data_IF_862670647882
#
_entry.id   IF_862670647882
#
_cell.length_a   1.000
_cell.length_b   1.000
_cell.length_c   1.000
_cell.angle_alpha   90.00
_cell.angle_beta   90.00
_cell.angle_gamma   90.00
#
_symmetry.space_group_name_H-M   'P 1'
#
loop_
_entity.id
_entity.type
_entity.pdbx_description
1 polymer ?
#
# COMPACT_ATOMS: atom_id res chain seq x y z
N UNK A 1 54.86 -48.21 30.46
CA UNK A 1 53.56 -47.39 30.77
C UNK A 1 54.13 -45.73 30.57
N UNK A 2 55.12 -45.40 31.88
CA UNK A 2 54.74 -43.64 32.02
C UNK A 2 55.92 -42.82 30.80
N UNK A 3 57.06 -44.00 30.05
CA UNK A 3 58.03 -43.54 29.50
C UNK A 3 57.24 -43.16 27.62
N UNK A 4 56.63 -44.25 27.55
CA UNK A 4 55.31 -43.88 26.48
C UNK A 4 54.33 -42.81 26.46
N UNK A 5 53.86 -42.68 27.64
CA UNK A 5 53.25 -41.36 27.88
C UNK A 5 53.82 -39.88 27.78
N UNK A 6 55.29 -40.28 28.28
CA UNK A 6 55.97 -38.57 28.28
C UNK A 6 56.64 -38.65 26.50
N UNK A 7 56.64 -39.57 25.80
CA UNK A 7 56.64 -39.17 24.25
C UNK A 7 55.90 -39.05 23.76
N UNK A 8 54.60 -39.27 23.94
CA UNK A 8 53.23 -38.93 23.05
C UNK A 8 52.41 -37.40 23.81
N UNK A 9 53.08 -37.69 24.43
CA UNK A 9 52.70 -35.74 25.35
C UNK A 9 52.87 -34.85 24.27
N UNK A 10 53.49 -34.53 23.38
CA UNK A 10 54.21 -33.57 22.47
C UNK A 10 52.92 -33.91 21.25
N UNK A 11 52.72 -35.00 20.76
CA UNK A 11 51.40 -35.29 20.02
C UNK A 11 50.37 -35.07 20.61
N UNK A 12 50.04 -35.20 21.75
CA UNK A 12 48.68 -34.97 21.85
C UNK A 12 48.58 -33.42 22.17
N UNK A 13 49.78 -32.94 22.80
CA UNK A 13 49.95 -31.27 22.91
C UNK A 13 49.63 -30.81 21.34
N UNK A 14 50.03 -30.99 20.68
CA UNK A 14 50.05 -30.26 19.01
C UNK A 14 48.72 -30.88 18.62
N UNK A 15 48.40 -32.47 18.69
CA UNK A 15 46.88 -32.38 18.34
C UNK A 15 46.21 -30.95 19.21
N UNK A 16 45.91 -31.35 20.39
CA UNK A 16 44.86 -30.11 20.73
C UNK A 16 45.34 -28.77 20.53
N UNK A 17 46.49 -28.18 19.95
CA UNK A 17 47.02 -27.20 19.61
C UNK A 17 46.22 -26.66 18.14
N UNK A 18 46.14 -27.66 17.29
CA UNK A 18 45.84 -27.83 15.64
C UNK A 18 44.16 -27.65 16.14
N UNK A 19 43.52 -28.90 17.08
CA UNK A 19 42.14 -28.82 17.32
C UNK A 19 41.69 -27.42 18.17
N UNK A 20 42.41 -26.67 18.71
CA UNK A 20 42.05 -25.28 19.27
C UNK A 20 42.26 -23.80 18.12
N UNK A 21 43.04 -24.26 16.87
CA UNK A 21 43.19 -23.53 15.87
C UNK A 21 42.09 -23.47 15.19
N UNK A 22 41.59 -24.70 14.89
CA UNK A 22 40.43 -24.69 13.87
C UNK A 22 39.17 -24.28 14.67
N UNK A 23 38.80 -24.79 16.09
CA UNK A 23 37.54 -24.07 16.68
C UNK A 23 38.09 -22.45 16.48
N UNK A 24 39.10 -21.63 17.00
CA UNK A 24 39.28 -20.42 16.57
C UNK A 24 38.96 -20.12 15.49
N UNK A 25 39.42 -20.62 14.78
CA UNK A 25 38.89 -20.14 13.19
C UNK A 25 37.32 -19.98 12.71
N UNK A 26 36.74 -21.40 13.55
CA UNK A 26 35.50 -21.51 12.97
C UNK A 26 34.61 -20.30 14.25
N UNK A 27 35.16 -19.90 15.00
CA UNK A 27 34.54 -18.84 15.98
C UNK A 27 34.87 -17.54 15.79
N UNK A 28 36.11 -17.27 14.88
CA UNK A 28 35.97 -15.99 14.45
C UNK A 28 35.40 -15.19 13.11
N UNK A 29 34.91 -16.95 12.46
CA UNK A 29 33.96 -16.95 11.46
C UNK A 29 33.11 -16.42 11.25
N UNK A 30 32.31 -17.33 12.76
CA UNK A 30 31.19 -17.19 13.15
C UNK A 30 30.94 -15.77 13.85
N UNK A 31 31.82 -15.00 14.26
CA UNK A 31 31.46 -13.47 14.47
C UNK A 31 31.49 -12.67 13.74
N UNK A 32 32.59 -13.22 12.23
CA UNK A 32 31.99 -12.08 11.12
C UNK A 32 31.16 -12.16 10.42
N UNK A 33 30.29 -13.57 10.32
CA UNK A 33 29.04 -13.34 9.72
C UNK A 33 28.14 -13.30 10.11
N UNK A 34 28.35 -13.27 11.57
CA UNK A 34 26.82 -12.42 12.68
C UNK A 34 27.05 -10.67 12.45
N UNK A 35 28.19 -10.26 12.24
CA UNK A 35 28.51 -9.12 11.85
C UNK A 35 28.10 -8.50 10.76
N UNK A 36 28.49 -9.26 8.87
CA UNK A 36 28.17 -9.15 8.14
C UNK A 36 26.38 -8.97 8.49
N UNK A 37 25.73 -10.02 8.58
CA UNK A 37 23.71 -10.20 8.79
C UNK A 37 23.46 -9.34 9.59
N UNK A 38 24.01 -8.72 11.03
CA UNK A 38 23.78 -7.63 11.50
C UNK A 38 23.46 -5.86 10.37
N UNK A 39 24.76 -6.16 9.75
CA UNK A 39 24.99 -4.94 8.36
C UNK A 39 23.99 -4.76 7.65
N UNK A 40 23.71 -6.16 6.69
CA UNK A 40 23.29 -6.34 6.04
C UNK A 40 21.29 -6.10 6.28
N UNK A 41 21.11 -6.81 7.94
CA UNK A 41 19.54 -6.64 8.52
C UNK A 41 19.24 -4.98 8.26
N UNK A 42 20.35 -4.02 8.86
CA UNK A 42 20.08 -2.93 9.25
C UNK A 42 19.89 -2.07 7.80
N UNK A 43 20.48 -2.25 6.78
CA UNK A 43 20.35 -1.66 5.40
C UNK A 43 19.10 -2.09 5.06
N UNK A 44 18.44 -2.95 4.80
CA UNK A 44 16.70 -3.95 4.99
C UNK A 44 16.08 -2.85 5.12
N UNK A 45 16.17 -3.34 7.06
CA UNK A 45 15.29 -2.35 7.93
C UNK A 45 15.18 -0.53 7.48
N UNK A 46 15.94 -0.24 7.10
CA UNK A 46 16.23 1.38 6.54
C UNK A 46 15.20 1.32 5.27
N UNK A 47 15.67 0.52 3.92
CA UNK A 47 14.86 0.62 2.64
C UNK A 47 13.62 0.03 3.06
N UNK A 48 12.79 -0.71 3.87
CA UNK A 48 12.27 -0.83 4.67
C UNK A 48 11.28 0.70 4.68
N UNK A 49 11.78 1.51 5.66
CA UNK A 49 11.82 2.53 6.09
C UNK A 49 11.34 3.80 4.94
N UNK A 50 12.41 3.54 3.97
CA UNK A 50 12.01 4.55 2.82
C UNK A 50 11.01 3.99 1.88
N UNK A 51 10.43 2.83 2.06
CA UNK A 51 9.23 2.21 1.72
C UNK A 51 8.01 2.67 2.30
N UNK A 52 7.80 2.80 3.52
CA UNK A 52 6.91 2.98 4.28
C UNK A 52 6.84 3.76 4.56
N UNK A 53 7.44 5.06 4.58
CA UNK A 53 7.27 6.45 4.40
C UNK A 53 6.82 6.77 3.42
N UNK A 54 7.11 6.25 2.05
CA UNK A 54 6.51 6.38 0.05
C UNK A 54 4.92 6.32 0.31
N UNK A 55 4.73 5.08 0.98
CA UNK A 55 3.93 4.19 0.82
C UNK A 55 2.11 4.81 1.81
N UNK A 56 2.75 5.89 3.00
CA UNK A 56 1.77 5.84 3.59
C UNK A 56 1.54 7.52 2.77
N UNK A 57 2.76 8.48 2.02
CA UNK A 57 2.34 9.54 1.40
C UNK A 57 1.67 9.48 0.25
N UNK A 58 1.17 8.48 -0.56
CA UNK A 58 0.44 7.50 -1.29
C UNK A 58 -0.96 7.59 -0.54
N UNK A 59 -1.09 6.76 -0.13
CA UNK A 59 -2.17 6.51 0.93
C UNK A 59 -2.79 7.44 1.16
N UNK A 60 -2.09 8.37 1.85
CA UNK A 60 -3.14 10.09 2.08
C UNK A 60 -3.63 10.77 0.72
N UNK A 61 -2.69 11.03 -0.14
CA UNK A 61 -2.73 11.11 -1.22
C UNK A 61 -4.07 11.00 -2.02
N UNK A 62 -4.07 9.25 -2.30
CA UNK A 62 -5.49 8.78 -2.78
C UNK A 62 -6.58 8.98 -1.53
N UNK A 63 -6.50 9.19 -0.58
CA UNK A 63 -7.16 9.40 0.70
C UNK A 63 -8.19 10.81 0.51
N UNK A 64 -7.22 11.83 0.45
CA UNK A 64 -7.80 12.91 -0.10
C UNK A 64 -8.32 13.00 -1.29
N UNK A 65 -8.13 12.66 -2.43
CA UNK A 65 -9.08 11.76 -3.48
C UNK A 65 -10.42 11.80 -3.18
N UNK A 66 -9.99 10.50 -2.61
CA UNK A 66 -11.56 9.70 -2.29
C UNK A 66 -12.49 10.39 -1.42
N UNK A 67 -12.18 11.40 -0.74
CA UNK A 67 -13.30 12.16 0.22
C UNK A 67 -13.44 13.23 -0.79
N UNK A 68 -12.99 13.97 -1.51
CA UNK A 68 -13.31 14.85 -2.71
C UNK A 68 -14.72 13.99 -3.57
N UNK A 69 -14.18 12.99 -4.03
CA UNK A 69 -15.18 12.24 -4.61
C UNK A 69 -16.71 12.01 -3.46
N UNK A 70 -16.65 11.59 -2.34
CA UNK A 70 -17.24 11.76 -1.78
C UNK A 70 -18.27 12.77 -1.45
N UNK A 71 -17.41 13.66 -1.15
CA UNK A 71 -18.30 15.28 -1.28
C UNK A 71 -18.78 15.36 -2.22
N UNK A 72 -18.14 15.27 -3.46
CA UNK A 72 -18.71 15.46 -5.07
C UNK A 72 -20.01 14.38 -5.41
N UNK A 73 -20.58 13.32 -4.81
CA UNK A 73 -21.57 12.44 -4.64
C UNK A 73 -22.62 12.65 -4.07
N UNK A 74 -22.20 13.22 -2.46
CA UNK A 74 -22.95 13.83 -1.62
C UNK A 74 -23.57 14.91 -2.52
N UNK A 75 -22.71 16.00 -2.93
CA UNK A 75 -23.79 17.24 -3.52
C UNK A 75 -24.73 16.97 -4.71
N UNK A 76 -24.08 16.29 -5.96
CA UNK A 76 -25.25 15.66 -6.36
C UNK A 76 -26.43 14.77 -6.01
N UNK A 77 -26.10 13.73 -4.86
CA UNK A 77 -27.54 13.42 -4.16
C UNK A 77 -28.08 14.67 -3.56
N UNK A 78 -27.71 15.21 -3.17
CA UNK A 78 -28.49 16.22 -2.36
C UNK A 78 -28.96 17.29 -3.37
N UNK A 79 -28.49 17.43 -4.39
CA UNK A 79 -29.10 18.73 -5.83
C UNK A 79 -30.27 17.62 -6.01
N UNK A 80 -30.44 16.49 -6.14
CA UNK A 80 -31.69 15.12 -6.94
C UNK A 80 -32.52 15.35 -5.93
N UNK A 81 -32.31 14.94 -4.71
CA UNK A 81 -33.12 14.31 -3.74
C UNK A 81 -33.94 15.51 -2.91
N UNK A 82 -33.20 16.49 -2.27
CA UNK A 82 -33.98 17.75 -2.78
C UNK A 82 -34.92 18.63 -3.27
N UNK A 83 -34.83 18.18 -4.89
CA UNK A 83 -35.96 18.47 -5.65
C UNK A 83 -34.84 20.16 -5.82
N UNK A 84 -34.03 20.59 -5.48
CA UNK A 84 -33.33 21.78 -5.50
C UNK A 84 -33.27 22.17 -6.42
N UNK A 85 -32.41 21.24 -7.66
CA UNK A 85 -31.90 21.35 -8.92
C UNK A 85 -31.01 22.80 -9.09
N UNK A 86 -30.21 23.02 -8.27
CA UNK A 86 -29.49 23.99 -7.90
C UNK A 86 -28.32 24.54 -9.05
N UNK A 87 -27.54 23.09 -8.97
CA UNK A 87 -26.51 22.91 -10.01
C UNK A 87 -26.46 22.91 -11.39
N UNK A 88 -25.64 23.92 -11.94
CA UNK A 88 -25.42 23.89 -13.45
C UNK A 88 -24.68 23.13 -13.60
N UNK A 89 -25.05 22.69 -15.05
CA UNK A 89 -24.63 21.67 -15.83
C UNK A 89 -23.67 21.65 -15.99
N UNK A 90 -22.48 22.55 -15.66
CA UNK A 90 -21.12 22.40 -15.41
C UNK A 90 -20.49 22.25 -14.36
N UNK A 91 -20.94 22.66 -12.91
CA UNK A 91 -21.10 21.73 -11.61
C UNK A 91 -21.49 20.18 -11.58
N UNK A 92 -22.56 20.14 -12.42
CA UNK A 92 -22.72 18.55 -12.29
C UNK A 92 -22.06 18.04 -13.34
N UNK A 93 -21.05 18.01 -14.41
CA UNK A 93 -19.87 17.10 -15.28
C UNK A 93 -19.26 17.33 -14.42
N UNK A 94 -18.35 18.45 -13.93
CA UNK A 94 -17.24 18.98 -12.97
C UNK A 94 -17.23 17.63 -11.76
N UNK A 95 -18.45 17.81 -10.90
CA UNK A 95 -18.79 16.48 -9.81
C UNK A 95 -18.64 15.42 -10.59
N UNK A 96 -19.47 14.93 -11.26
CA UNK A 96 -19.65 13.41 -12.04
C UNK A 96 -18.35 12.91 -12.50
N UNK A 97 -17.62 14.28 -13.66
CA UNK A 97 -15.97 13.75 -14.01
C UNK A 97 -15.18 13.31 -12.72
N UNK A 98 -15.26 14.02 -12.12
CA UNK A 98 -14.44 13.49 -10.54
C UNK A 98 -14.46 12.06 -9.94
N UNK A 99 -15.89 12.34 -9.09
CA UNK A 99 -16.29 11.17 -8.88
C UNK A 99 -16.04 9.64 -9.87
N UNK A 100 -16.13 9.72 -11.48
CA UNK A 100 -16.42 8.42 -11.65
C UNK A 100 -15.15 8.17 -12.59
N UNK A 101 -14.13 9.17 -12.78
CA UNK A 101 -12.34 8.84 -13.25
C UNK A 101 -11.74 8.46 -12.10
N UNK A 102 -12.15 9.32 -10.58
CA UNK A 102 -11.03 9.36 -10.02
C UNK A 102 -11.99 8.22 -8.54
N UNK A 103 -12.90 8.30 -8.16
CA UNK A 103 -13.95 6.90 -7.45
C UNK A 103 -13.18 6.06 -7.57
N UNK A 104 -12.58 5.41 -8.57
CA UNK A 104 -12.16 3.71 -8.53
C UNK A 104 -10.41 3.46 -7.99
N UNK A 105 -10.08 5.29 -8.17
CA UNK A 105 -8.55 4.99 -7.92
C UNK A 105 -8.03 4.28 -6.63
N UNK A 106 -7.11 3.36 -7.17
CA UNK A 106 -6.79 2.52 -5.92
C UNK A 106 -4.89 2.17 -5.64
N UNK A 107 -4.83 1.87 -4.10
CA UNK A 107 -3.09 1.87 -3.76
C UNK A 107 -2.82 0.43 -4.23
N UNK A 108 -1.65 0.81 -4.42
CA UNK A 108 -0.78 -0.18 -4.47
C UNK A 108 0.52 -0.35 -3.85
N UNK A 109 1.09 -1.25 -2.89
CA UNK A 109 1.81 -1.12 -2.49
C UNK A 109 3.40 -1.44 -3.34
N UNK A 110 4.59 -1.34 -3.08
CA UNK A 110 5.85 -1.91 -3.21
C UNK A 110 5.98 -3.08 -2.59
N UNK A 111 5.22 -4.24 -2.56
CA UNK A 111 5.91 -5.59 -1.82
C UNK A 111 6.57 -6.09 -2.45
N UNK A 112 7.99 -5.65 -3.13
CA UNK A 112 9.23 -6.27 -3.92
C UNK A 112 9.91 -6.90 -2.71
N UNK A 113 10.25 -5.74 -1.95
CA UNK A 113 11.42 -5.72 -0.89
C UNK A 113 10.78 -6.90 0.53
N UNK A 114 10.25 -6.77 0.51
CA UNK A 114 8.85 -7.90 1.17
C UNK A 114 9.21 -9.28 0.80
N UNK A 115 8.38 -9.31 -0.78
CA UNK A 115 8.52 -10.71 -1.18
C UNK A 115 9.92 -11.08 -1.22
N UNK A 116 10.93 -10.77 -1.36
CA UNK A 116 12.04 -10.78 -1.70
C UNK A 116 12.94 -11.21 -0.35
N UNK A 117 12.43 -10.41 0.75
CA UNK A 117 12.85 -11.06 2.38
C UNK A 117 12.43 -12.70 2.48
N UNK A 118 11.14 -12.67 2.16
CA UNK A 118 10.47 -14.32 2.59
C UNK A 118 10.87 -15.11 1.64
N UNK A 119 11.37 -14.76 0.76
CA UNK A 119 11.66 -15.70 -0.44
C UNK A 119 13.20 -16.37 -0.01
N UNK A 120 14.41 -15.41 0.19
CA UNK A 120 15.37 -15.47 0.70
C UNK A 120 15.41 -16.12 2.43
N UNK A 121 14.41 -16.20 2.71
CA UNK A 121 14.26 -16.37 4.71
C UNK A 121 14.98 -15.48 5.34
N UNK A 122 15.49 -14.23 4.49
CA UNK A 122 16.36 -13.16 5.60
C UNK A 122 14.90 -12.35 6.43
N UNK A 123 13.70 -12.32 6.13
CA UNK A 123 12.76 -11.93 7.27
C UNK A 123 13.20 -12.63 8.64
N UNK A 124 14.53 -13.85 9.06
CA UNK A 124 15.08 -14.68 10.17
C UNK A 124 15.61 -13.60 10.75
N UNK A 125 16.31 -12.83 9.77
CA UNK A 125 17.37 -11.85 10.79
C UNK A 125 16.37 -10.33 11.47
N UNK A 126 15.34 -10.09 10.89
CA UNK A 126 14.78 -9.50 12.03
C UNK A 126 14.11 -9.96 13.19
N UNK A 127 14.69 -9.62 14.18
CA UNK A 127 14.69 -9.96 15.55
C UNK A 127 13.69 -9.72 16.25
N UNK A 128 12.83 -8.62 16.05
CA UNK A 128 11.14 -8.46 16.36
C UNK A 128 10.23 -9.32 15.48
N UNK A 129 9.76 -10.00 16.75
CA UNK A 129 8.57 -10.75 16.57
C UNK A 129 7.41 -10.06 15.59
N UNK A 130 6.96 -9.25 16.42
CA UNK A 130 6.20 -8.32 16.22
C UNK A 130 6.69 -7.38 14.75
N UNK A 131 7.47 -7.00 14.80
CA UNK A 131 7.23 -6.34 13.58
C UNK A 131 7.46 -7.47 12.43
N UNK A 132 7.94 -8.93 12.31
CA UNK A 132 7.69 -9.63 11.31
C UNK A 132 6.24 -10.18 11.29
N UNK A 133 5.69 -9.73 12.24
CA UNK A 133 4.05 -10.24 12.34
C UNK A 133 3.25 -9.10 11.19
N UNK A 134 4.00 -7.58 12.04
CA UNK A 134 2.93 -6.83 11.17
C UNK A 134 3.67 -6.53 9.41
N UNK A 135 4.73 -7.06 9.13
CA UNK A 135 5.52 -7.33 8.09
C UNK A 135 4.11 -8.08 6.85
N UNK A 136 3.92 -9.11 7.87
CA UNK A 136 3.25 -10.10 6.89
C UNK A 136 2.14 -9.71 6.96
N UNK A 137 1.26 -9.29 7.93
CA UNK A 137 0.05 -9.14 7.91
C UNK A 137 -0.29 -7.88 6.97
N UNK A 138 0.93 -6.85 6.91
CA UNK A 138 0.59 -5.58 5.88
C UNK A 138 0.42 -6.27 4.57
N UNK A 139 1.99 -6.72 4.44
CA UNK A 139 1.86 -6.87 2.85
C UNK A 139 1.49 -8.20 2.25
N UNK A 140 0.88 -9.25 3.04
CA UNK A 140 0.49 -10.10 2.49
C UNK A 140 -1.47 -9.82 3.18
N UNK A 141 -2.00 -10.05 3.98
CA UNK A 141 -3.59 -9.70 4.22
C UNK A 141 -3.68 -8.68 4.06
N UNK A 142 -3.61 -7.69 4.61
CA UNK A 142 -4.10 -6.36 4.28
C UNK A 142 -4.14 -6.07 2.60
N UNK A 143 -2.78 -6.06 2.14
CA UNK A 143 -2.79 -5.89 0.88
C UNK A 143 -3.64 -6.82 0.07
N UNK A 144 -3.27 -8.12 0.15
CA UNK A 144 -4.79 -8.70 -0.58
C UNK A 144 -6.00 -8.18 -0.64
N UNK A 145 -6.61 -7.75 0.90
CA UNK A 145 -7.66 -7.53 1.09
C UNK A 145 -8.10 -6.15 0.06
N UNK A 146 -6.69 -5.11 0.01
CA UNK A 146 -7.34 -3.71 -0.59
C UNK A 146 -7.32 -4.28 -2.06
N UNK A 147 -6.76 -5.17 -2.38
CA UNK A 147 -6.47 -5.97 -4.25
C UNK A 147 -8.11 -6.64 -4.75
N UNK A 148 -9.14 -7.03 -3.61
CA UNK A 148 -10.05 -7.83 -3.48
C UNK A 148 -11.59 -6.74 -3.76
N UNK A 149 -11.32 -5.91 -2.61
CA UNK A 149 -12.34 -4.58 -2.62
C UNK A 149 -11.87 -3.62 -3.78
N UNK A 150 -10.56 -3.27 -4.58
CA UNK A 150 -10.65 -3.00 -5.30
C UNK A 150 -11.31 -3.09 -6.54
N UNK A 151 -11.07 -4.71 -6.74
CA UNK A 151 -11.79 -4.58 -7.76
C UNK A 151 -12.78 -4.53 -7.62
N UNK A 152 -13.76 -4.97 -6.82
CA UNK A 152 -15.64 -4.52 -6.24
C UNK A 152 -15.28 -3.30 -6.66
N UNK A 153 -14.91 -2.35 -6.38
CA UNK A 153 -14.90 -1.03 -6.91
C UNK A 153 -15.27 -0.61 -8.22
N UNK A 154 -13.66 -1.27 -9.03
CA UNK A 154 -13.54 -0.80 -10.53
C UNK A 154 -14.68 -1.66 -11.17
N UNK A 155 -15.49 -3.06 -10.99
CA UNK A 155 -16.12 -3.80 -11.78
C UNK A 155 -17.63 -2.91 -11.33
N UNK A 156 -17.56 -2.68 -10.42
CA UNK A 156 -19.64 -1.84 -10.37
C UNK A 156 -19.12 -0.16 -11.17
N UNK A 157 -18.10 0.76 -10.90
CA UNK A 157 -17.59 1.60 -11.44
C UNK A 157 -17.52 1.67 -13.00
N UNK A 158 -17.02 0.46 -13.55
CA UNK A 158 -17.28 0.16 -14.88
C UNK A 158 -18.86 0.00 -15.61
N UNK A 159 -19.38 -0.49 -14.52
CA UNK A 159 -20.59 -0.99 -15.05
C UNK A 159 -21.64 0.23 -14.59
N UNK A 160 -21.54 0.70 -13.74
CA UNK A 160 -22.17 2.28 -13.53
C UNK A 160 -21.81 3.33 -14.64
N UNK A 161 -20.68 3.79 -14.62
CA UNK A 161 -19.94 3.80 -16.26
C UNK A 161 -20.73 4.09 -17.25
N UNK A 162 -20.82 2.75 -18.03
CA UNK A 162 -22.00 2.10 -19.27
C UNK A 162 -23.03 2.53 -19.15
N UNK A 163 -23.75 2.79 -17.76
CA UNK A 163 -25.23 2.93 -18.07
C UNK A 163 -25.57 4.72 -17.96
N UNK A 164 -24.61 5.20 -17.54
CA UNK A 164 -24.46 7.12 -17.04
C UNK A 164 -24.01 6.97 -18.71
N UNK A 165 -22.93 6.95 -19.64
CA UNK A 165 -22.46 7.61 -20.39
C UNK A 165 -23.40 7.40 -21.88
N UNK A 166 -24.47 6.49 -21.75
CA UNK A 166 -25.65 6.57 -22.73
C UNK A 166 -26.17 7.69 -22.32
N UNK A 167 -26.85 8.69 -21.24
CA UNK A 167 -27.10 9.79 -20.37
C UNK A 167 -26.76 10.92 -20.75
N UNK A 168 -25.48 10.99 -19.78
CA UNK A 168 -24.70 12.42 -19.57
C UNK A 168 -23.56 12.02 -20.80
N UNK A 169 -22.95 12.31 -21.51
CA UNK A 169 -21.49 12.73 -21.98
C UNK A 169 -20.51 14.05 -21.15
N UNK A 170 -19.51 13.67 -21.11
CA UNK A 170 -18.13 14.30 -20.30
C UNK A 170 -17.07 14.20 -21.54
N UNK A 171 -16.76 15.25 -22.01
CA UNK A 171 -15.02 14.91 -22.64
C UNK A 171 -14.40 15.93 -21.57
N UNK A 172 -13.27 15.25 -21.15
CA UNK A 172 -12.12 16.10 -20.44
C UNK A 172 -10.83 16.27 -20.57
N UNK A 173 -10.06 17.10 -20.22
CA UNK A 173 -8.68 17.65 -20.53
C UNK A 173 -8.16 17.51 -19.24
N UNK A 174 -6.85 16.88 -19.47
CA UNK A 174 -5.94 17.05 -17.81
C UNK A 174 -5.92 18.75 -17.69
N UNK A 175 -5.85 19.18 -16.58
CA UNK A 175 -5.12 20.42 -16.15
C UNK A 175 -3.53 19.69 -15.92
N UNK A 176 -3.27 20.71 -16.24
CA UNK A 176 -1.11 20.05 -16.16
C UNK A 176 -0.79 20.28 -14.48
N UNK A 177 -0.73 18.96 -13.87
CA UNK A 177 -0.16 18.66 -12.91
C UNK A 177 1.16 18.39 -12.88
N UNK A 178 2.11 18.49 -12.28
CA UNK A 178 3.51 18.03 -12.05
C UNK A 178 3.26 16.32 -11.41
N UNK A 179 2.03 16.12 -10.69
CA UNK A 179 1.81 14.91 -10.01
C UNK A 179 1.39 13.79 -11.02
N UNK A 180 1.83 13.47 -12.27
CA UNK A 180 2.06 12.44 -12.53
C UNK A 180 0.49 12.02 -13.02
N UNK A 181 0.24 10.77 -14.08
CA UNK A 181 -1.46 10.91 -15.07
C UNK A 181 -2.39 10.40 -13.70
N UNK A 182 -2.08 9.71 -12.30
CA UNK A 182 -2.54 8.89 -11.96
C UNK A 182 -3.76 10.23 -10.91
N UNK A 183 -2.74 11.17 -10.91
CA UNK A 183 -3.60 12.56 -9.55
C UNK A 183 -3.50 13.45 -10.09
N UNK A 184 -3.81 13.60 -11.68
CA UNK A 184 -3.61 15.18 -12.66
C UNK A 184 -5.56 15.60 -12.31
N UNK A 185 -5.39 16.66 -12.38
CA UNK A 185 -6.78 17.35 -11.98
C UNK A 185 -7.05 17.46 -13.38
N UNK A 186 -8.75 16.92 -13.85
CA UNK A 186 -9.29 16.58 -15.31
C UNK A 186 -10.54 17.93 -15.08
N UNK A 187 -10.60 18.67 -16.10
CA UNK A 187 -11.60 19.86 -16.50
C UNK A 187 -12.41 19.29 -17.27
N UNK A 188 -13.83 19.79 -17.63
CA UNK A 188 -14.74 19.30 -18.53
C UNK A 188 -14.66 20.41 -19.37
N UNK A 189 -14.29 20.07 -20.76
CA UNK A 189 -14.14 20.81 -21.87
C UNK A 189 -15.59 20.98 -22.67
N UNK A 190 -16.40 19.87 -22.45
CA UNK A 190 -17.65 19.53 -23.23
C UNK A 190 -18.74 18.83 -22.50
N UNK A 191 -19.42 19.31 -22.30
CA UNK A 191 -20.53 18.15 -21.84
C UNK A 191 -22.16 18.49 -22.26
N UNK A 192 -22.80 17.01 -21.93
CA UNK A 192 -24.27 17.15 -22.44
C UNK A 192 -25.29 16.41 -21.72
N UNK A 193 -26.26 17.13 -21.04
CA UNK A 193 -26.64 16.09 -19.88
C UNK A 193 -28.10 16.06 -19.91
N UNK A 194 -28.63 14.33 -19.87
CA UNK A 194 -29.90 13.88 -19.93
C UNK A 194 -30.65 14.68 -18.52
N UNK A 195 -31.27 15.79 -18.31
CA UNK A 195 -31.87 16.27 -17.09
C UNK A 195 -32.86 15.70 -17.13
N UNK A 196 -33.78 14.65 -17.65
CA UNK A 196 -34.70 13.53 -17.08
C UNK A 196 -33.88 12.23 -16.27
N UNK A 197 -32.78 12.14 -16.81
CA UNK A 197 -32.33 10.67 -16.51
C UNK A 197 -31.37 11.36 -15.45
N UNK A 198 -30.98 12.39 -15.21
CA UNK A 198 -30.08 13.31 -13.92
C UNK A 198 -30.49 13.06 -12.52
N UNK A 199 -32.54 13.08 -12.90
CA UNK A 199 -33.58 13.02 -11.86
C UNK A 199 -34.19 12.21 -11.42
N UNK A 200 -33.44 10.99 -12.31
CA UNK A 200 -34.18 9.80 -11.99
C UNK A 200 -33.66 9.09 -10.89
N UNK A 201 -34.74 7.92 -10.54
CA UNK A 201 -34.06 7.25 -9.42
C UNK A 201 -32.75 6.38 -10.15
N UNK A 202 -33.03 5.87 -11.38
CA UNK A 202 -31.79 5.36 -11.72
C UNK A 202 -30.49 5.83 -11.66
N UNK A 203 -30.41 6.90 -11.37
CA UNK A 203 -29.20 7.71 -11.75
C UNK A 203 -28.91 8.18 -10.44
N UNK A 204 -29.84 8.36 -9.35
CA UNK A 204 -29.40 8.56 -7.89
C UNK A 204 -29.08 7.11 -7.03
N UNK A 205 -29.32 6.23 -8.06
CA UNK A 205 -29.44 5.05 -7.39
C UNK A 205 -27.95 4.55 -7.68
N UNK A 206 -27.21 4.71 -8.77
CA UNK A 206 -26.11 4.53 -9.26
C UNK A 206 -24.95 5.54 -8.61
N UNK A 207 -25.31 6.92 -8.27
CA UNK A 207 -24.55 7.13 -7.16
C UNK A 207 -24.53 7.20 -5.65
N UNK A 208 -25.89 6.94 -5.70
CA UNK A 208 -25.64 6.46 -4.21
C UNK A 208 -24.72 4.82 -3.76
N UNK A 209 -24.59 4.35 -5.09
CA UNK A 209 -24.09 3.04 -4.80
C UNK A 209 -22.35 3.52 -5.00
N UNK A 210 -22.09 4.31 -5.78
CA UNK A 210 -20.73 4.90 -5.94
C UNK A 210 -19.99 5.70 -4.63
N UNK A 211 -20.92 6.19 -4.16
CA UNK A 211 -20.54 6.75 -3.09
C UNK A 211 -20.38 6.11 -2.05
N UNK A 212 -21.15 4.76 -1.62
CA UNK A 212 -21.17 3.80 -0.70
C UNK A 212 -19.65 2.76 -1.04
N UNK A 213 -19.12 2.81 -1.79
CA UNK A 213 -18.07 1.87 -2.41
C UNK A 213 -16.70 3.24 -2.11
N UNK A 214 -17.11 4.44 -2.63
CA UNK A 214 -15.94 5.10 -2.23
C UNK A 214 -15.57 5.30 -0.54
N UNK A 215 -16.40 5.19 0.31
CA UNK A 215 -16.50 5.28 1.86
C UNK A 215 -15.83 3.96 2.05
N UNK A 216 -16.49 3.28 1.52
CA UNK A 216 -15.87 1.54 1.61
C UNK A 216 -13.94 1.32 1.63
N UNK A 217 -13.74 2.39 0.50
CA UNK A 217 -12.53 2.15 0.54
C UNK A 217 -12.01 3.24 1.56
N UNK A 218 -12.49 4.32 1.63
CA UNK A 218 -12.18 5.29 2.72
C UNK A 218 -11.91 4.25 4.07
N UNK A 219 -12.55 3.55 4.41
CA UNK A 219 -12.13 2.41 5.40
C UNK A 219 -11.24 1.95 5.77
N UNK A 220 -11.10 1.43 4.41
CA UNK A 220 -9.90 0.62 3.84
C UNK A 220 -8.36 1.42 3.97
N UNK A 221 -7.92 2.14 3.20
CA UNK A 221 -7.36 3.63 3.31
C UNK A 221 -6.68 3.54 4.69
N UNK A 222 -7.86 3.70 5.68
CA UNK A 222 -7.56 3.95 7.23
C UNK A 222 -7.19 2.80 7.80
N UNK A 223 -7.32 1.38 7.55
CA UNK A 223 -6.87 0.04 8.04
C UNK A 223 -5.22 0.00 7.43
N UNK A 224 -5.25 0.57 6.18
CA UNK A 224 -3.86 0.70 5.85
C UNK A 224 -2.84 1.32 6.21
N UNK A 225 -2.93 2.62 6.10
CA UNK A 225 -2.49 3.70 7.25
C UNK A 225 -2.17 3.20 8.65
N UNK A 226 -2.76 2.79 9.18
CA UNK A 226 -2.85 2.39 10.72
C UNK A 226 -1.49 1.20 11.19
N UNK A 227 -1.50 -0.01 9.68
CA UNK A 227 -0.81 -0.62 9.39
C UNK A 227 0.39 -0.70 9.27
N UNK A 228 0.55 0.44 8.41
CA UNK A 228 2.33 1.14 8.07
C UNK A 228 2.82 2.37 9.09
N UNK A 229 1.90 3.12 9.77
CA UNK A 229 2.37 3.53 11.07
C UNK A 229 2.73 2.31 12.36
N UNK A 230 2.18 1.38 11.90
CA UNK A 230 2.39 0.18 13.17
C UNK A 230 4.17 -0.55 12.78
N UNK A 231 4.18 -0.60 11.23
CA UNK A 231 5.32 -0.85 10.90
C UNK A 231 7.09 -0.01 10.57
N UNK A 232 6.13 1.44 10.73
CA UNK A 232 7.47 2.24 11.12
C UNK A 232 7.98 2.37 12.49
N UNK A 233 6.89 2.16 13.24
CA UNK A 233 7.23 1.84 15.00
C UNK A 233 8.35 0.99 14.89
N UNK A 234 7.70 -0.27 14.51
CA UNK A 234 8.70 -1.19 14.36
C UNK A 234 10.23 -1.40 14.00
N UNK A 235 9.73 -0.64 12.80
CA UNK A 235 11.36 -0.93 12.23
C UNK A 235 11.86 0.09 12.91
N UNK A 236 11.59 1.45 13.66
CA UNK A 236 12.33 1.89 14.00
C UNK A 236 13.02 0.94 15.69
N UNK A 237 12.38 0.42 16.15
CA UNK A 237 12.49 -0.33 17.34
C UNK A 237 13.77 -1.48 17.01
N UNK A 238 13.72 -2.18 15.70
CA UNK A 238 14.42 -3.06 15.44
C UNK A 238 15.99 -1.83 14.98
N UNK A 239 15.89 -1.03 14.80
CA UNK A 239 17.38 -0.06 14.35
C UNK A 239 17.97 0.10 15.86
N UNK A 240 17.33 0.06 16.81
CA UNK A 240 17.76 0.40 18.48
C UNK A 240 18.83 -1.08 19.07
#
# INVERSE_FOLDING_TARGET
>A
MIKLFKDNIKYILQSIVVLLSVLLSFYIDSIRVNNQNAKYKNELVKDLQSIIENERTQINNIKDLQIRCRNAADELIYDISQNSYKLSDREIAEKLLLLTERGSVSFFSQSSLYEELKNTGSTRLIKSDNFRYALSNTYNNLNQRNLAVSRIIDDYFFGALARINKKIIIFSKEEKSSEGYVYSDLVPTYFNIDKNYYKSNEFLGDLNQLKSLVERYLNMLDKLDESYKLLKIYSEEELN
#
